data_IF_323941123101
#
_entry.id   IF_323941123101
#
_cell.length_a   1.000
_cell.length_b   1.000
_cell.length_c   1.000
_cell.angle_alpha   90.00
_cell.angle_beta   90.00
_cell.angle_gamma   90.00
#
_symmetry.space_group_name_H-M   'P 1'
#
loop_
_entity.id
_entity.type
_entity.pdbx_description
1 polymer ?
#
# COMPACT_ATOMS: atom_id res chain seq x y z
N UNK A 1 35.54 22.56 -3.83
CA UNK A 1 34.56 22.33 -4.26
C UNK A 1 33.40 21.56 -3.46
N UNK A 2 32.72 22.17 -2.42
CA UNK A 2 32.01 21.21 -1.36
C UNK A 2 30.64 21.11 -2.09
N UNK A 3 30.72 19.68 -2.12
CA UNK A 3 29.30 19.37 -2.51
C UNK A 3 28.37 19.74 -1.59
N UNK A 4 27.62 20.86 -1.34
CA UNK A 4 26.40 20.74 -0.32
C UNK A 4 25.12 19.35 0.08
N UNK A 5 25.78 18.37 0.80
CA UNK A 5 25.10 17.20 1.37
C UNK A 5 23.55 17.59 1.84
N UNK A 6 22.74 18.37 0.27
CA UNK A 6 21.54 18.70 0.90
C UNK A 6 20.54 17.47 1.21
N UNK A 7 20.84 16.02 1.58
CA UNK A 7 19.89 14.98 1.58
C UNK A 7 20.33 13.94 2.76
N UNK A 8 21.43 14.25 3.79
CA UNK A 8 22.04 13.66 4.49
C UNK A 8 21.54 13.97 6.31
N UNK A 9 20.91 15.23 6.61
CA UNK A 9 20.00 15.37 7.67
C UNK A 9 19.25 13.76 8.54
N UNK A 10 19.88 13.38 8.63
CA UNK A 10 19.49 12.00 9.67
C UNK A 10 18.82 12.33 10.75
N UNK A 11 17.92 13.04 11.13
CA UNK A 11 17.30 13.28 11.82
C UNK A 11 15.20 13.05 11.58
N UNK A 12 15.12 13.19 10.60
CA UNK A 12 13.68 12.92 10.44
C UNK A 12 13.75 11.04 9.97
N UNK A 13 12.43 10.78 11.05
CA UNK A 13 12.12 9.37 10.70
C UNK A 13 11.31 9.24 9.81
N UNK A 14 11.44 8.65 8.88
CA UNK A 14 10.61 8.21 7.72
C UNK A 14 8.79 8.27 8.41
N UNK A 15 8.42 9.35 7.20
CA UNK A 15 6.75 9.25 7.99
C UNK A 15 6.15 7.71 7.37
N UNK A 16 6.58 7.06 7.10
CA UNK A 16 6.31 5.84 6.19
C UNK A 16 5.90 4.52 7.17
N UNK A 17 5.03 3.80 7.09
CA UNK A 17 5.28 2.29 7.77
C UNK A 17 6.48 1.66 6.80
N UNK A 18 7.37 0.63 7.80
CA UNK A 18 8.13 -0.10 6.71
C UNK A 18 7.55 -0.94 5.53
N UNK A 19 6.37 -1.50 5.91
CA UNK A 19 5.79 -2.69 5.08
C UNK A 19 4.11 -1.95 5.15
N UNK A 20 3.76 -2.62 3.93
CA UNK A 20 2.22 -2.59 3.38
C UNK A 20 1.56 -3.17 2.94
N UNK A 21 0.53 -4.15 3.75
CA UNK A 21 -0.47 -5.40 3.45
C UNK A 21 -1.34 -4.41 2.30
N UNK A 22 -2.12 -6.25 2.12
CA UNK A 22 -3.05 -5.04 0.74
C UNK A 22 -3.85 -5.01 1.49
N UNK A 23 -5.29 -3.98 1.19
CA UNK A 23 -5.93 -4.00 2.07
C UNK A 23 -7.52 -4.24 1.03
N UNK A 24 -8.47 -5.59 1.44
CA UNK A 24 -9.00 -6.56 1.19
C UNK A 24 -10.57 -6.50 1.97
N UNK A 25 -11.41 -6.20 1.38
CA UNK A 25 -12.52 -6.52 2.28
C UNK A 25 -13.05 -5.83 3.57
N UNK A 26 -11.61 -4.76 3.57
CA UNK A 26 -12.15 -3.65 4.65
C UNK A 26 -11.07 -3.95 5.92
N UNK A 27 -10.22 -5.37 5.70
CA UNK A 27 -8.91 -5.77 6.57
C UNK A 27 -7.64 -5.24 5.93
N UNK A 28 -6.88 -5.33 6.75
CA UNK A 28 -4.89 -5.36 6.25
C UNK A 28 -4.86 -6.88 6.19
N UNK A 29 -4.24 -7.45 4.97
CA UNK A 29 -4.23 -8.83 4.72
C UNK A 29 -2.81 -8.88 3.83
N UNK A 30 -2.25 -9.76 4.47
CA UNK A 30 -0.63 -10.27 3.68
C UNK A 30 -1.03 -10.50 1.91
N UNK A 31 0.14 -10.30 1.33
CA UNK A 31 -0.27 -11.07 0.20
C UNK A 31 0.03 -12.54 -0.16
N UNK A 32 -1.18 -13.58 -0.80
CA UNK A 32 -1.55 -14.95 -0.94
C UNK A 32 -0.11 -15.32 -1.14
N UNK A 33 0.79 -15.08 -1.93
CA UNK A 33 2.09 -15.29 -1.98
C UNK A 33 3.37 -15.16 -1.17
N UNK A 34 2.73 -14.27 0.03
CA UNK A 34 3.96 -13.72 0.90
C UNK A 34 5.05 -13.11 0.22
N UNK A 35 5.00 -12.01 -1.01
CA UNK A 35 5.92 -11.04 -1.79
C UNK A 35 5.31 -10.01 -1.82
N UNK A 36 6.47 -9.24 -1.31
CA UNK A 36 6.44 -7.56 -1.34
C UNK A 36 7.88 -7.83 -2.55
N UNK A 37 7.55 -6.01 -2.82
CA UNK A 37 8.56 -5.31 -3.72
C UNK A 37 9.02 -3.82 -3.00
N UNK A 38 10.12 -3.76 -3.29
CA UNK A 38 10.63 -2.06 -2.55
C UNK A 38 10.12 -1.23 -3.52
N UNK A 39 9.69 -0.07 -2.61
CA UNK A 39 9.15 1.21 -3.16
C UNK A 39 10.45 2.40 -2.98
N UNK A 40 11.35 1.98 -4.04
CA UNK A 40 12.52 2.83 -4.24
C UNK A 40 12.33 4.51 -4.02
N UNK A 41 12.81 5.14 -3.78
CA UNK A 41 12.98 6.70 -3.94
C UNK A 41 13.19 7.16 -5.49
N UNK A 42 12.71 7.88 -6.25
CA UNK A 42 13.44 8.13 -7.28
C UNK A 42 14.46 9.49 -7.56
N UNK A 43 14.27 10.09 -6.10
CA UNK A 43 15.53 11.16 -5.69
C UNK A 43 16.44 10.87 -4.85
N UNK A 44 16.33 9.61 -4.18
CA UNK A 44 17.84 9.60 -3.52
C UNK A 44 18.18 7.98 -3.66
N UNK A 45 17.33 7.01 -4.37
CA UNK A 45 17.90 5.59 -5.26
C UNK A 45 17.35 4.98 -3.50
N UNK A 46 17.27 5.38 -2.49
CA UNK A 46 17.30 4.38 -1.40
C UNK A 46 15.15 3.95 -1.16
N UNK A 47 15.62 2.25 -0.30
CA UNK A 47 14.04 2.07 -0.25
C UNK A 47 13.55 2.85 1.17
N UNK A 48 12.05 3.22 0.61
CA UNK A 48 10.82 3.74 1.07
C UNK A 48 10.29 3.13 2.23
N UNK A 49 9.79 1.82 1.41
CA UNK A 49 9.33 1.20 2.35
C UNK A 49 8.79 -0.29 1.71
N UNK A 50 8.51 -1.41 1.84
CA UNK A 50 7.81 -2.59 1.38
C UNK A 50 6.54 -2.82 0.98
N UNK A 51 5.80 -2.98 -0.14
CA UNK A 51 4.49 -3.06 -0.53
C UNK A 51 4.31 -4.69 -0.81
N UNK A 52 3.04 -4.59 -0.55
CA UNK A 52 2.44 -6.16 -0.84
C UNK A 52 2.26 -6.30 -2.41
N UNK A 53 2.81 -7.35 -2.89
CA UNK A 53 3.33 -8.17 -4.64
C UNK A 53 2.14 -8.97 -4.83
N UNK A 54 1.05 -8.34 -4.96
CA UNK A 54 -0.49 -9.65 -5.27
C UNK A 54 -0.44 -9.45 -6.49
N UNK A 55 -0.63 -11.13 -6.07
CA UNK A 55 -1.05 -11.64 -7.57
C UNK A 55 -2.56 -12.32 -7.59
N UNK A 56 -2.58 -13.27 -8.96
CA UNK A 56 -4.52 -13.57 -9.22
C UNK A 56 -4.97 -14.23 -7.96
N UNK A 57 -3.97 -14.41 -6.89
CA UNK A 57 -5.28 -15.19 -5.47
C UNK A 57 -6.11 -13.86 -5.16
N UNK A 58 -4.87 -12.60 -4.67
CA UNK A 58 -5.43 -11.63 -3.92
C UNK A 58 -6.13 -10.91 -4.70
N UNK A 59 -6.12 -11.03 -6.46
CA UNK A 59 -7.24 -10.19 -7.38
C UNK A 59 -8.43 -11.15 -7.23
N UNK A 60 -8.94 -12.29 -6.99
CA UNK A 60 -10.02 -12.70 -6.76
C UNK A 60 -10.70 -12.98 -5.63
N UNK A 61 -9.77 -12.59 -4.14
CA UNK A 61 -10.19 -12.45 -2.60
C UNK A 61 -10.70 -10.77 -3.10
N UNK A 62 -10.31 -9.63 -3.62
CA UNK A 62 -10.67 -8.62 -3.99
C UNK A 62 -11.88 -8.37 -4.59
N UNK A 63 -12.37 -9.52 -5.71
CA UNK A 63 -13.06 -9.51 -6.54
C UNK A 63 -14.50 -9.84 -5.79
N UNK A 64 -13.96 -10.90 -4.89
CA UNK A 64 -15.08 -11.61 -4.17
C UNK A 64 -15.80 -10.74 -3.05
N UNK A 65 -14.56 -9.72 -2.12
CA UNK A 65 -14.97 -9.17 -1.38
C UNK A 65 -16.17 -7.69 -1.95
N UNK A 66 -15.52 -6.96 -3.17
CA UNK A 66 -16.24 -5.82 -3.90
C UNK A 66 -17.77 -6.30 -4.54
N UNK A 67 -17.51 -7.97 -5.23
CA UNK A 67 -18.75 -8.43 -5.46
C UNK A 67 -20.04 -8.45 -3.89
N UNK A 68 -19.61 -8.70 -2.70
CA UNK A 68 -20.05 -9.17 -1.31
C UNK A 68 -20.74 -7.23 -0.78
N UNK A 69 -19.79 -6.81 -1.31
CA UNK A 69 -20.47 -5.10 -0.74
C UNK A 69 -21.10 -4.68 -1.46
N UNK A 70 -21.26 -4.99 -2.96
CA UNK A 70 -21.72 -4.25 -4.08
C UNK A 70 -23.18 -3.75 -3.73
N UNK A 71 -24.18 -4.61 -3.51
CA UNK A 71 -25.53 -4.46 -3.24
C UNK A 71 -25.86 -3.60 -2.42
N UNK A 72 -25.10 -3.99 -0.75
CA UNK A 72 -25.13 -3.05 0.27
C UNK A 72 -25.11 -1.39 0.15
N UNK A 73 -24.01 -1.75 -0.42
CA UNK A 73 -23.30 -0.02 -0.99
C UNK A 73 -24.07 0.55 -1.67
N UNK A 74 -24.69 -0.18 -2.88
CA UNK A 74 -25.20 0.52 -3.82
C UNK A 74 -26.83 1.11 -3.53
N UNK A 75 -27.73 0.79 -2.39
CA UNK A 75 -28.34 1.02 -1.41
C UNK A 75 -28.12 2.50 -1.09
N UNK A 76 -27.09 2.28 -0.27
CA UNK A 76 -27.03 3.52 0.45
C UNK A 76 -27.32 4.99 -0.25
N UNK A 77 -28.20 5.57 0.62
CA UNK A 77 -28.83 7.06 0.16
C UNK A 77 -27.53 7.82 -0.25
N UNK A 78 -27.33 8.61 -1.45
CA UNK A 78 -26.51 9.46 -2.13
C UNK A 78 -25.96 10.34 -0.88
N UNK A 79 -26.62 11.02 0.13
CA UNK A 79 -26.07 11.71 1.28
C UNK A 79 -24.80 10.87 2.32
N UNK A 80 -25.10 9.55 2.40
CA UNK A 80 -24.55 8.52 3.39
C UNK A 80 -23.72 8.15 2.43
N UNK A 81 -23.46 8.07 1.50
CA UNK A 81 -22.26 7.00 0.40
C UNK A 81 -21.12 7.89 0.17
#
# INVERSE_FOLDING_TARGET
MNKPELFADAKTQSPFSARYDNFIGGQWVAPAAGRYFENTSPITGGVICEVARSDAQDIERALDAAHAAKDAWGRTAPAER
#
